data_IF_938572033145
#
_entry.id   IF_938572033145
#
_cell.length_a   1.000
_cell.length_b   1.000
_cell.length_c   1.000
_cell.angle_alpha   90.00
_cell.angle_beta   90.00
_cell.angle_gamma   90.00
#
_symmetry.space_group_name_H-M   'P 1'
#
loop_
_entity.id
_entity.type
_entity.pdbx_description
1 polymer ?
#
# COMPACT_ATOMS: atom_id res chain seq x y z
N UNK A 1 44.12 1.28 -40.17
CA UNK A 1 43.56 0.91 -39.18
C UNK A 1 43.12 2.67 -38.78
N UNK A 2 41.56 2.41 -38.60
CA UNK A 2 40.54 3.49 -38.55
C UNK A 2 39.50 3.16 -37.36
N UNK A 3 40.06 4.22 -36.87
CA UNK A 3 39.57 4.66 -35.30
C UNK A 3 38.11 5.00 -35.08
N UNK A 4 37.29 3.54 -33.84
CA UNK A 4 36.27 3.48 -33.65
C UNK A 4 35.81 5.15 -33.06
N UNK A 5 34.88 5.91 -32.79
CA UNK A 5 34.59 6.79 -31.90
C UNK A 5 33.97 5.66 -30.36
N UNK A 6 34.68 6.79 -29.64
CA UNK A 6 34.11 7.02 -28.02
C UNK A 6 32.87 7.52 -27.82
N UNK A 7 32.38 6.93 -27.33
CA UNK A 7 30.69 6.93 -26.77
C UNK A 7 31.30 7.63 -25.79
N UNK A 8 30.70 8.94 -25.83
CA UNK A 8 30.67 9.99 -24.59
C UNK A 8 29.24 9.19 -24.09
N UNK A 9 29.35 9.01 -22.48
CA UNK A 9 28.38 8.80 -21.79
C UNK A 9 27.79 9.69 -21.46
N UNK A 10 26.46 10.22 -21.65
CA UNK A 10 25.90 11.30 -21.17
C UNK A 10 25.41 10.76 -19.71
N UNK A 11 25.95 11.74 -18.88
CA UNK A 11 25.50 11.35 -17.53
C UNK A 11 24.21 11.92 -17.28
N UNK A 12 23.21 11.09 -16.93
CA UNK A 12 21.73 11.16 -16.38
C UNK A 12 21.78 12.51 -15.80
N UNK A 13 20.76 13.47 -16.24
CA UNK A 13 20.31 14.71 -14.88
C UNK A 13 20.33 14.17 -13.62
N UNK A 14 21.54 14.20 -12.68
CA UNK A 14 21.45 13.75 -11.49
C UNK A 14 20.04 14.16 -10.99
N UNK A 15 19.99 12.93 -10.10
CA UNK A 15 18.32 12.86 -9.07
C UNK A 15 18.84 14.35 -8.12
N UNK A 16 17.73 14.93 -7.93
CA UNK A 16 17.73 16.14 -6.76
C UNK A 16 17.78 15.64 -5.56
N UNK A 17 17.66 14.14 -5.17
CA UNK A 17 17.22 13.69 -4.37
C UNK A 17 19.12 12.90 -3.50
N UNK A 18 20.09 13.00 -4.56
CA UNK A 18 21.56 12.70 -4.15
C UNK A 18 22.27 13.17 -3.10
N UNK A 19 21.52 13.90 -2.67
CA UNK A 19 22.00 14.81 -1.11
C UNK A 19 21.22 14.00 0.11
N UNK A 20 19.91 13.32 -0.26
CA UNK A 20 19.28 12.49 0.84
C UNK A 20 19.45 10.88 1.12
N UNK A 21 20.85 11.11 1.77
CA UNK A 21 21.18 9.70 2.63
C UNK A 21 19.93 8.99 3.35
N UNK A 22 18.52 8.44 3.05
CA UNK A 22 17.97 8.23 3.34
C UNK A 22 18.45 6.55 4.63
N UNK A 23 18.38 6.89 5.51
CA UNK A 23 18.93 5.70 6.63
C UNK A 23 17.81 5.21 7.03
N UNK A 24 17.85 3.98 6.04
CA UNK A 24 16.58 3.12 6.02
C UNK A 24 16.77 2.74 7.70
N UNK A 25 17.49 2.88 8.38
CA UNK A 25 17.09 2.79 9.90
C UNK A 25 16.43 3.49 10.62
N UNK A 26 15.59 4.57 9.81
CA UNK A 26 15.03 5.52 10.62
C UNK A 26 13.66 4.92 10.44
N UNK A 27 12.74 4.56 11.65
CA UNK A 27 11.28 4.71 11.23
C UNK A 27 10.73 5.70 11.15
N UNK A 28 9.64 5.45 9.83
CA UNK A 28 8.91 6.05 9.85
C UNK A 28 7.54 5.59 10.23
N UNK A 29 7.21 6.60 11.44
CA UNK A 29 6.09 6.78 12.67
C UNK A 29 5.25 7.39 12.05
N UNK A 30 3.80 7.23 12.05
CA UNK A 30 2.88 7.99 11.82
C UNK A 30 2.52 8.86 12.67
N UNK A 31 2.54 10.34 12.58
CA UNK A 31 2.27 11.71 13.73
C UNK A 31 0.81 11.68 13.54
N UNK A 32 0.33 11.18 12.86
CA UNK A 32 -1.28 11.60 12.41
C UNK A 32 -2.71 10.56 13.36
N UNK A 33 -2.78 11.33 14.59
CA UNK A 33 -3.45 10.47 15.76
C UNK A 33 -4.87 10.57 15.54
N UNK A 34 -5.26 11.15 14.58
CA UNK A 34 -6.73 11.08 14.12
C UNK A 34 -7.22 9.84 13.71
N UNK A 35 -6.54 9.37 12.45
CA UNK A 35 -6.81 8.18 11.89
C UNK A 35 -6.65 7.41 12.92
N UNK A 36 -5.85 7.41 14.48
CA UNK A 36 -5.53 6.45 15.16
C UNK A 36 -7.10 6.40 16.22
N UNK A 37 -7.83 7.62 16.34
CA UNK A 37 -9.10 7.47 17.07
C UNK A 37 -9.94 6.66 16.37
N UNK A 38 -10.40 7.12 15.02
CA UNK A 38 -11.36 6.19 14.32
C UNK A 38 -10.86 4.97 13.79
N UNK A 39 -10.10 4.22 14.09
CA UNK A 39 -10.00 2.67 13.96
C UNK A 39 -10.57 1.88 14.72
N UNK A 40 -10.71 0.84 14.25
CA UNK A 40 -10.70 -0.31 14.85
C UNK A 40 -9.77 -1.49 15.02
N UNK A 41 -9.22 -1.47 16.29
CA UNK A 41 -8.32 -1.77 16.36
C UNK A 41 -8.73 -3.79 16.40
N UNK A 42 -7.85 -4.84 15.24
CA UNK A 42 -8.66 -5.66 15.38
C UNK A 42 -7.80 -6.90 14.88
N UNK A 43 -6.96 -6.90 15.88
CA UNK A 43 -5.46 -7.86 15.93
C UNK A 43 -5.95 -9.04 15.42
N UNK A 44 -5.50 -9.71 14.14
CA UNK A 44 -5.89 -10.87 13.72
C UNK A 44 -7.50 -11.40 13.50
N UNK A 45 -8.39 -10.68 13.51
CA UNK A 45 -9.45 -10.71 13.28
C UNK A 45 -9.19 -10.98 11.34
N UNK A 46 -9.52 -11.93 10.54
CA UNK A 46 -9.46 -12.09 9.36
C UNK A 46 -11.02 -11.66 8.69
N UNK A 47 -11.89 -11.32 9.82
CA UNK A 47 -13.29 -11.12 9.44
C UNK A 47 -13.04 -9.55 8.40
N UNK A 48 -13.27 -9.63 7.42
CA UNK A 48 -13.69 -8.64 6.33
C UNK A 48 -14.60 -7.61 7.20
N UNK A 49 -14.18 -6.87 7.45
CA UNK A 49 -14.73 -5.39 7.97
C UNK A 49 -15.11 -4.98 6.45
N UNK A 50 -14.97 -5.64 5.62
CA UNK A 50 -14.99 -4.50 4.23
C UNK A 50 -15.98 -3.46 3.88
N UNK A 51 -16.11 -2.57 3.80
CA UNK A 51 -16.87 -1.66 3.87
C UNK A 51 -17.44 -0.83 2.25
N UNK A 52 -18.23 -0.56 1.47
CA UNK A 52 -18.55 -0.20 0.74
C UNK A 52 -17.82 1.27 0.49
N UNK A 53 -16.99 1.89 -0.02
CA UNK A 53 -16.16 2.93 -0.95
C UNK A 53 -17.41 3.68 -1.19
N UNK A 54 -17.30 5.01 -0.42
CA UNK A 54 -18.65 5.84 -0.85
C UNK A 54 -18.20 6.96 -1.60
N UNK A 55 -18.88 7.91 -2.55
CA UNK A 55 -18.76 9.06 -2.73
C UNK A 55 -18.75 10.08 -1.57
N UNK A 56 -18.14 11.31 -1.18
CA UNK A 56 -18.93 11.98 -0.27
C UNK A 56 -20.53 12.81 -0.59
N UNK A 57 -20.66 12.26 -2.09
CA UNK A 57 -21.99 12.98 -2.66
C UNK A 57 -23.33 12.16 -2.75
N UNK A 58 -22.71 10.74 -2.47
CA UNK A 58 -23.51 9.97 -2.50
C UNK A 58 -24.09 8.86 -0.79
N UNK A 59 -23.80 10.00 -0.05
CA UNK A 59 -23.48 9.47 1.36
C UNK A 59 -25.01 9.98 1.73
N UNK A 60 -25.85 9.35 2.07
CA UNK A 60 -27.27 9.50 2.60
C UNK A 60 -27.04 8.80 4.10
N UNK A 61 -28.06 10.15 4.60
CA UNK A 61 -27.97 9.95 5.93
C UNK A 61 -26.86 9.29 7.17
N UNK A 62 -26.01 9.70 7.49
CA UNK A 62 -25.04 9.32 8.46
C UNK A 62 -24.11 8.24 8.69
N UNK A 63 -23.71 7.66 6.76
CA UNK A 63 -22.72 7.05 6.56
C UNK A 63 -21.27 7.24 6.30
N UNK A 64 -20.42 7.12 6.96
CA UNK A 64 -19.15 7.75 6.52
C UNK A 64 -18.69 7.55 5.53
N UNK A 65 -17.85 8.63 4.88
CA UNK A 65 -17.84 8.63 3.39
C UNK A 65 -15.90 7.96 4.17
N UNK A 66 -15.78 6.76 2.91
CA UNK A 66 -14.94 5.64 2.80
C UNK A 66 -13.92 5.98 1.16
N UNK A 67 -12.93 6.61 1.66
CA UNK A 67 -12.05 6.98 0.32
C UNK A 67 -11.64 5.83 -0.03
N UNK A 68 -11.10 5.98 -1.33
CA UNK A 68 -10.72 5.69 -2.44
C UNK A 68 -8.78 5.54 -2.35
N UNK A 69 -8.89 6.51 -2.36
CA UNK A 69 -7.02 7.18 -1.97
C UNK A 69 -7.38 7.65 -1.15
N UNK A 70 -6.32 7.60 0.08
CA UNK A 70 -6.69 8.34 1.28
C UNK A 70 -5.67 9.57 1.86
N UNK A 71 -5.06 10.32 1.15
CA UNK A 71 -4.35 10.95 1.15
C UNK A 71 -4.55 12.21 2.71
N UNK A 72 -3.34 12.15 3.63
CA UNK A 72 -3.61 12.80 4.53
C UNK A 72 -2.39 13.84 5.43
N UNK A 73 -2.39 14.61 6.02
CA UNK A 73 -1.17 15.35 6.53
C UNK A 73 0.08 14.87 6.55
N UNK A 74 0.25 13.37 6.46
CA UNK A 74 1.70 12.98 5.94
C UNK A 74 2.16 13.15 4.61
N UNK A 75 1.26 13.23 3.86
CA UNK A 75 1.13 12.70 2.30
C UNK A 75 3.20 13.13 1.64
N UNK A 76 3.23 14.56 2.12
CA UNK A 76 4.33 14.64 1.78
C UNK A 76 5.19 14.16 2.44
N UNK A 77 5.70 13.33 3.72
CA UNK A 77 6.55 13.02 4.32
C UNK A 77 6.48 11.26 3.42
N UNK A 78 5.41 10.84 3.23
CA UNK A 78 4.99 9.62 3.19
C UNK A 78 5.59 9.19 1.46
N UNK A 79 5.06 10.42 0.39
CA UNK A 79 5.79 10.64 -0.98
C UNK A 79 7.00 10.86 -1.15
N UNK A 80 7.65 11.38 0.03
CA UNK A 80 9.15 11.08 0.27
C UNK A 80 10.15 10.03 0.59
N UNK A 81 9.39 9.15 1.22
CA UNK A 81 9.71 8.15 1.52
C UNK A 81 9.73 7.30 0.80
N UNK A 82 8.30 7.09 -0.03
CA UNK A 82 8.28 6.10 -1.51
C UNK A 82 9.11 6.39 -2.31
N UNK A 83 9.63 7.91 -2.84
CA UNK A 83 10.25 8.05 -3.88
C UNK A 83 11.83 7.61 -3.62
N UNK A 84 12.27 7.63 -2.48
CA UNK A 84 13.57 7.16 -2.01
C UNK A 84 13.84 5.50 -1.77
N UNK A 85 12.43 5.02 -1.59
CA UNK A 85 12.72 3.61 -1.46
C UNK A 85 13.08 3.47 -3.08
N UNK A 86 11.44 4.00 -4.11
CA UNK A 86 11.81 3.20 -5.05
C UNK A 86 13.32 3.97 -6.21
N UNK A 87 13.94 5.06 -6.20
CA UNK A 87 14.82 5.58 -6.39
C UNK A 87 16.08 4.27 -5.86
N UNK A 88 16.11 3.76 -4.75
CA UNK A 88 17.17 3.51 -4.30
C UNK A 88 17.62 1.43 -4.99
N UNK A 89 15.95 0.93 -4.84
CA UNK A 89 16.01 -0.03 -5.45
C UNK A 89 14.71 -0.56 -5.92
N UNK A 90 14.51 -0.11 -7.46
CA UNK A 90 13.29 0.21 -8.44
C UNK A 90 12.63 -1.12 -8.18
N UNK A 91 13.49 -1.86 -8.89
CA UNK A 91 13.20 -3.56 -9.01
C UNK A 91 12.37 -3.81 -7.99
N UNK A 92 12.50 -3.43 -6.85
CA UNK A 92 11.90 -4.54 -5.40
C UNK A 92 10.79 -3.38 -5.17
N UNK A 93 10.74 -2.49 -5.39
CA UNK A 93 9.39 -1.41 -5.52
C UNK A 93 8.24 -1.46 -6.64
N UNK A 94 9.00 -2.05 -7.86
CA UNK A 94 8.00 -2.01 -8.93
C UNK A 94 8.08 -3.23 -9.69
N UNK A 95 6.95 -3.64 -9.85
CA UNK A 95 7.39 -5.13 -11.21
C UNK A 95 5.97 -4.66 -11.68
N UNK A 96 6.33 -4.89 -12.96
CA UNK A 96 5.72 -4.69 -14.28
C UNK A 96 4.99 -5.45 -15.15
N UNK A 97 5.24 -7.16 -14.55
CA UNK A 97 4.68 -8.04 -14.93
C UNK A 97 5.90 -8.46 -16.32
N UNK A 98 6.78 -7.86 -16.31
CA UNK A 98 8.11 -8.12 -17.49
C UNK A 98 7.12 -7.19 -18.47
N UNK A 99 6.63 -5.90 -18.33
CA UNK A 99 6.15 -4.70 -19.41
C UNK A 99 5.21 -4.92 -20.55
N UNK A 100 4.36 -6.09 -19.49
CA UNK A 100 3.39 -6.54 -20.63
C UNK A 100 2.30 -5.64 -20.95
N UNK A 101 2.00 -5.22 -21.99
CA UNK A 101 1.44 -4.38 -22.68
C UNK A 101 0.20 -4.23 -22.14
N UNK A 102 -0.45 -5.43 -21.63
CA UNK A 102 -1.99 -4.85 -20.97
C UNK A 102 -1.64 -4.65 -19.32
N UNK A 103 -0.61 -5.45 -19.27
CA UNK A 103 -0.86 -4.08 -17.46
C UNK A 103 -0.12 -2.87 -18.06
N UNK A 104 0.14 -2.73 -18.71
CA UNK A 104 0.66 -0.86 -19.01
C UNK A 104 -0.65 -0.52 -19.22
N UNK A 105 -1.76 -0.70 -20.30
CA UNK A 105 -2.86 -0.01 -20.58
C UNK A 105 -3.92 -0.51 -19.20
N UNK A 106 -3.61 -1.53 -18.13
CA UNK A 106 -4.17 -1.74 -16.93
C UNK A 106 -3.48 -0.49 -16.19
N UNK A 107 -2.61 -0.15 -15.94
CA UNK A 107 -1.87 0.97 -14.90
C UNK A 107 -1.79 2.51 -15.45
N UNK A 108 -2.23 2.58 -17.05
CA UNK A 108 -2.62 3.81 -17.52
C UNK A 108 -3.89 4.66 -17.48
N UNK A 109 -5.18 3.60 -17.14
CA UNK A 109 -6.22 3.87 -16.79
C UNK A 109 -6.25 4.08 -15.22
N UNK A 110 -5.70 3.08 -14.54
CA UNK A 110 -5.41 3.45 -13.46
C UNK A 110 -4.97 5.07 -12.93
N UNK A 111 -4.00 5.25 -13.66
CA UNK A 111 -3.46 6.37 -13.71
C UNK A 111 -4.46 7.84 -14.04
N UNK A 112 -5.01 7.75 -14.52
CA UNK A 112 -6.36 8.18 -14.83
C UNK A 112 -6.91 8.84 -13.89
N UNK A 113 -8.03 7.49 -13.80
CA UNK A 113 -8.74 7.07 -12.40
C UNK A 113 -8.41 7.99 -11.25
N UNK A 114 -6.90 7.56 -10.86
CA UNK A 114 -6.58 8.39 -9.68
C UNK A 114 -6.57 9.65 -9.39
N UNK A 115 -5.90 10.09 -10.53
CA UNK A 115 -5.38 11.75 -10.81
C UNK A 115 -7.37 12.38 -11.22
N UNK A 116 -8.12 11.95 -11.75
CA UNK A 116 -9.53 12.78 -11.75
C UNK A 116 -9.86 12.43 -10.50
N UNK A 117 -9.93 11.52 -9.18
CA UNK A 117 -10.27 11.05 -8.30
C UNK A 117 -9.50 12.09 -6.96
N UNK A 118 -8.44 12.43 -6.94
CA UNK A 118 -7.41 13.26 -6.31
C UNK A 118 -7.80 14.40 -6.74
N UNK A 119 -7.72 14.96 -7.51
CA UNK A 119 -7.83 16.51 -8.19
C UNK A 119 -9.63 16.70 -7.48
N UNK A 120 -10.54 15.97 -7.94
CA UNK A 120 -12.03 15.98 -7.57
C UNK A 120 -12.16 16.24 -5.64
N UNK A 121 -11.25 15.47 -5.31
CA UNK A 121 -12.37 15.29 -3.77
C UNK A 121 -11.22 15.50 -2.91
N UNK A 122 -9.45 15.86 -3.46
CA UNK A 122 -8.24 16.47 -2.47
C UNK A 122 -8.26 17.84 -3.37
N UNK A 123 -8.63 18.86 -3.45
CA UNK A 123 -8.02 19.71 -4.48
C UNK A 123 -7.00 20.75 -3.88
N UNK A 124 -7.00 20.52 -2.66
CA UNK A 124 -6.23 21.43 -1.76
C UNK A 124 -4.63 20.47 -1.79
N UNK A 125 -4.83 19.38 -2.36
CA UNK A 125 -3.52 18.47 -2.18
C UNK A 125 -3.18 17.99 -3.37
N UNK A 126 -4.16 18.19 -4.49
CA UNK A 126 -3.28 18.37 -6.20
C UNK A 126 -4.16 19.67 -7.10
N UNK A 127 -3.23 19.30 -8.31
CA UNK A 127 -3.77 20.41 -9.63
C UNK A 127 -3.56 20.00 -10.61
N UNK A 128 -4.28 19.78 -11.12
CA UNK A 128 -3.98 19.55 -12.89
C UNK A 128 -3.59 21.07 -14.16
N UNK A 129 -2.62 20.88 -14.35
CA UNK A 129 -1.90 21.70 -14.88
C UNK A 129 -1.63 21.36 -16.52
N UNK A 130 -1.66 22.65 -17.35
CA UNK A 130 -1.68 22.18 -18.69
C UNK A 130 -0.66 20.97 -19.21
N UNK A 131 -1.56 20.56 -20.34
CA UNK A 131 -0.85 19.66 -21.29
C UNK A 131 -0.91 18.58 -20.34
N UNK A 132 -1.89 17.74 -19.71
CA UNK A 132 -2.13 16.40 -18.76
C UNK A 132 -1.05 15.98 -18.04
N UNK A 133 -0.68 17.53 -17.23
CA UNK A 133 0.00 17.40 -16.18
C UNK A 133 -0.49 17.26 -14.41
N UNK A 134 -0.39 16.20 -13.24
CA UNK A 134 -0.61 16.78 -12.51
C UNK A 134 0.40 16.95 -11.28
N UNK A 135 -0.16 18.20 -10.21
CA UNK A 135 0.95 18.27 -9.36
C UNK A 135 0.53 17.77 -8.13
N UNK A 136 1.27 17.07 -7.35
CA UNK A 136 1.33 17.26 -6.16
C UNK A 136 1.24 18.35 -5.09
N UNK A 137 0.71 19.17 -4.46
CA UNK A 137 1.12 20.78 -4.17
C UNK A 137 2.11 20.52 -2.92
N UNK A 138 2.21 19.04 -2.27
CA UNK A 138 2.59 18.85 -1.10
C UNK A 138 3.81 18.76 -0.78
N UNK A 139 4.39 18.11 -1.96
CA UNK A 139 5.78 17.78 -2.63
C UNK A 139 6.36 19.04 -3.56
N UNK A 140 5.57 18.99 -4.41
CA UNK A 140 6.17 19.92 -5.87
C UNK A 140 6.33 19.10 -6.78
N UNK A 141 5.91 17.81 -6.40
CA UNK A 141 6.16 16.84 -7.72
C UNK A 141 5.19 17.27 -8.82
N UNK A 142 5.57 17.10 -10.49
CA UNK A 142 4.95 17.20 -11.70
C UNK A 142 5.06 15.98 -12.09
N UNK A 143 3.77 15.12 -12.49
CA UNK A 143 4.29 14.18 -13.62
C UNK A 143 3.76 14.39 -14.70
N UNK A 144 3.92 13.92 -15.81
CA UNK A 144 2.81 13.98 -17.31
C UNK A 144 2.08 12.50 -17.00
N UNK A 145 0.54 12.85 -17.35
CA UNK A 145 -0.11 11.43 -16.95
C UNK A 145 -0.46 11.20 -18.72
N UNK A 146 -0.40 11.68 -19.56
CA UNK A 146 -0.15 11.21 -21.13
C UNK A 146 0.48 10.09 -21.37
N UNK A 147 0.18 8.83 -21.80
CA UNK A 147 0.52 7.54 -22.49
C UNK A 147 1.94 8.13 -23.34
N UNK A 148 3.01 7.27 -22.86
CA UNK A 148 4.45 7.75 -23.94
C UNK A 148 5.23 8.86 -23.72
N UNK A 149 4.39 9.61 -22.90
CA UNK A 149 5.32 11.09 -22.31
C UNK A 149 6.60 11.25 -21.48
N UNK A 150 5.96 10.35 -20.34
CA UNK A 150 6.23 9.84 -19.39
C UNK A 150 7.67 9.28 -19.65
N UNK A 151 8.96 9.50 -19.01
CA UNK A 151 9.66 8.31 -19.07
C UNK A 151 9.52 7.17 -18.14
N UNK A 152 8.66 7.45 -17.22
CA UNK A 152 8.13 7.07 -15.22
C UNK A 152 7.09 5.72 -16.39
N UNK A 153 7.22 4.48 -15.59
CA UNK A 153 5.97 3.49 -15.87
C UNK A 153 4.49 4.05 -15.30
N UNK A 154 3.51 3.99 -16.25
CA UNK A 154 1.86 4.65 -15.37
C UNK A 154 2.29 3.95 -13.84
N UNK A 155 2.42 3.02 -13.83
CA UNK A 155 2.27 2.44 -12.18
C UNK A 155 3.44 2.65 -11.15
N UNK A 156 4.39 3.39 -11.41
CA UNK A 156 5.42 4.13 -10.95
C UNK A 156 4.86 5.47 -10.58
N UNK A 157 3.48 6.07 -11.49
CA UNK A 157 3.45 7.34 -11.35
C UNK A 157 2.28 7.35 -10.35
N UNK A 158 1.17 6.05 -9.93
CA UNK A 158 0.20 5.72 -9.31
C UNK A 158 1.03 5.65 -8.36
N UNK A 159 2.05 4.99 -7.76
CA UNK A 159 2.58 4.67 -6.57
C UNK A 159 2.91 5.91 -5.89
N UNK A 160 3.83 6.83 -6.83
CA UNK A 160 4.36 7.78 -6.58
C UNK A 160 3.34 9.16 -5.86
N UNK A 161 2.54 9.01 -6.75
CA UNK A 161 1.19 10.22 -6.33
C UNK A 161 0.28 10.37 -4.83
N UNK A 162 0.78 8.98 -4.70
CA UNK A 162 -0.42 8.66 -3.10
C UNK A 162 0.57 8.00 -1.93
N UNK A 163 -0.05 7.57 -1.07
CA UNK A 163 0.62 7.02 -0.01
C UNK A 163 0.30 5.58 -0.20
N UNK A 164 -0.68 5.07 -0.95
CA UNK A 164 -0.75 3.83 -1.17
C UNK A 164 0.45 2.90 -1.74
N UNK A 165 0.58 1.90 -1.24
CA UNK A 165 0.80 0.43 -2.29
C UNK A 165 -0.15 -0.37 -3.07
N UNK A 166 0.09 -0.10 -4.35
CA UNK A 166 -1.09 -0.79 -5.05
C UNK A 166 -0.49 -2.31 -5.15
N UNK A 167 -1.38 -2.92 -5.68
CA UNK A 167 -1.17 -4.60 -6.56
C UNK A 167 -2.29 -4.33 -7.36
N UNK A 168 -1.97 -5.43 -8.84
CA UNK A 168 -2.81 -4.87 -10.04
C UNK A 168 -3.09 -6.71 -9.88
N UNK A 169 -4.26 -7.33 -9.82
CA UNK A 169 -4.93 -8.60 -9.98
C UNK A 169 -5.89 -8.78 -11.10
N UNK A 170 -5.34 -9.95 -11.80
CA UNK A 170 -5.88 -10.41 -12.77
C UNK A 170 -6.79 -11.24 -12.72
N UNK A 171 -8.27 -11.37 -13.26
CA UNK A 171 -9.13 -12.60 -12.94
C UNK A 171 -9.36 -12.84 -14.19
N UNK A 172 -9.05 -14.66 -14.06
CA UNK A 172 -8.71 -15.05 -15.13
C UNK A 172 -9.73 -16.00 -15.57
N UNK A 173 -10.30 -16.73 -16.95
CA UNK A 173 -11.04 -16.99 -17.55
C UNK A 173 -12.05 -18.45 -16.54
N UNK A 174 -11.08 -19.03 -15.59
CA UNK A 174 -11.64 -20.02 -15.10
C UNK A 174 -11.97 -19.53 -13.29
N UNK A 175 -11.56 -18.32 -13.61
CA UNK A 175 -11.88 -17.52 -11.84
C UNK A 175 -10.98 -17.28 -11.41
N UNK A 176 -9.85 -17.39 -11.16
CA UNK A 176 -8.71 -17.46 -10.85
C UNK A 176 -8.20 -16.21 -10.62
N UNK A 177 -7.53 -15.66 -9.60
CA UNK A 177 -7.16 -13.96 -9.66
C UNK A 177 -5.68 -14.09 -9.35
N UNK A 178 -4.69 -13.69 -9.63
CA UNK A 178 -3.44 -13.79 -9.91
C UNK A 178 -3.10 -12.34 -10.01
N UNK A 179 -2.35 -11.90 -9.10
CA UNK A 179 -0.93 -10.73 -9.29
C UNK A 179 -0.25 -10.87 -10.01
N UNK A 180 -0.39 -9.77 -10.93
CA UNK A 180 0.25 -9.45 -12.22
C UNK A 180 1.45 -8.08 -12.50
N UNK A 181 0.71 -7.89 -11.46
CA UNK A 181 1.84 -6.22 -10.99
C UNK A 181 1.94 -5.92 -10.01
N UNK A 182 2.95 -4.71 -9.42
CA UNK A 182 2.47 -3.83 -8.40
C UNK A 182 3.61 -3.06 -8.00
N UNK A 183 3.54 -1.43 -6.81
CA UNK A 183 4.22 -0.77 -6.63
C UNK A 183 4.15 -1.02 -5.35
N UNK A 184 4.98 -1.38 -4.52
CA UNK A 184 5.03 -0.96 -2.93
C UNK A 184 6.39 -0.97 -2.58
N UNK A 185 6.04 0.08 -1.62
CA UNK A 185 7.26 1.10 -0.91
C UNK A 185 6.95 0.77 0.49
N UNK A 186 6.67 -0.03 1.20
CA UNK A 186 6.07 -0.24 2.28
C UNK A 186 5.34 -2.07 2.06
N UNK A 187 6.23 -2.77 1.75
CA UNK A 187 5.84 -4.26 2.27
C UNK A 187 6.14 -4.65 3.85
N UNK A 188 5.69 -5.27 4.09
CA UNK A 188 6.13 -6.26 5.78
C UNK A 188 6.21 -7.15 5.39
N UNK A 189 7.84 -7.64 5.00
CA UNK A 189 8.35 -8.69 5.03
C UNK A 189 7.84 -9.93 4.07
N UNK A 190 7.68 -9.01 2.88
CA UNK A 190 7.21 -10.00 2.06
C UNK A 190 7.99 -9.30 0.47
N UNK A 191 8.35 -9.61 -0.64
CA UNK A 191 8.98 -9.22 -1.60
C UNK A 191 7.92 -9.51 -3.03
N UNK A 192 7.95 -8.49 -3.80
CA UNK A 192 6.88 -8.39 -4.70
C UNK A 192 7.35 -9.05 -5.69
N UNK A 193 8.79 -9.17 -5.79
CA UNK A 193 8.64 -10.42 -6.86
C UNK A 193 8.90 -11.69 -6.76
N UNK A 194 8.61 -11.69 -5.13
CA UNK A 194 8.06 -13.35 -5.21
C UNK A 194 6.46 -13.70 -5.09
N UNK A 195 5.92 -12.43 -5.34
CA UNK A 195 4.36 -12.64 -5.61
C UNK A 195 3.87 -12.07 -6.77
N UNK A 196 4.57 -11.80 -7.58
CA UNK A 196 3.89 -11.39 -8.99
C UNK A 196 3.94 -12.88 -9.92
N UNK A 197 3.01 -12.78 -10.27
CA UNK A 197 2.45 -14.27 -10.98
C UNK A 197 1.76 -15.40 -10.20
N UNK A 198 1.71 -15.24 -8.86
CA UNK A 198 1.65 -16.21 -7.71
C UNK A 198 -0.44 -15.88 -8.03
N UNK A 199 -1.02 -16.87 -7.88
CA UNK A 199 -2.65 -17.02 -7.88
C UNK A 199 -2.93 -16.84 -5.70
N UNK A 200 -4.33 -16.20 -5.10
CA UNK A 200 -4.53 -15.39 -3.90
C UNK A 200 -4.21 -16.62 -3.07
N UNK A 201 -4.26 -17.99 -3.55
CA UNK A 201 -4.13 -19.48 -2.65
C UNK A 201 -2.77 -19.31 -1.94
N UNK A 202 -2.04 -19.11 -3.16
CA UNK A 202 -0.52 -18.72 -2.90
C UNK A 202 0.18 -17.97 -2.64
N UNK A 203 0.00 -16.75 -2.59
CA UNK A 203 -0.16 -15.21 -1.97
C UNK A 203 -0.21 -15.82 -0.38
N UNK A 204 -1.12 -16.54 -0.15
CA UNK A 204 -1.57 -16.55 1.73
C UNK A 204 -1.50 -17.66 2.05
N UNK A 205 -0.72 -18.86 1.37
CA UNK A 205 -0.52 -20.07 1.79
C UNK A 205 0.54 -19.95 3.47
N UNK A 206 1.17 -18.73 3.89
CA UNK A 206 2.03 -18.92 5.02
C UNK A 206 0.95 -17.61 5.58
N UNK A 207 -0.28 -17.24 5.35
CA UNK A 207 -1.38 -17.27 6.56
C UNK A 207 -2.07 -17.58 7.42
N UNK A 208 -1.67 -18.25 8.60
CA UNK A 208 -2.63 -18.61 9.31
C UNK A 208 -3.90 -18.71 9.40
N UNK A 209 -4.41 -19.99 8.95
CA UNK A 209 -6.18 -20.07 8.98
C UNK A 209 -6.90 -19.76 7.87
N UNK A 210 -6.35 -18.97 6.19
CA UNK A 210 -6.62 -18.50 5.11
C UNK A 210 -7.56 -19.43 4.66
N UNK A 211 -7.12 -20.91 4.49
CA UNK A 211 -8.03 -21.52 3.98
C UNK A 211 -9.46 -21.53 4.29
N UNK A 212 -9.29 -22.13 5.44
CA UNK A 212 -10.44 -22.69 6.37
C UNK A 212 -11.30 -20.87 6.69
N UNK A 213 -10.80 -20.24 6.83
CA UNK A 213 -11.58 -18.79 7.35
C UNK A 213 -11.61 -18.14 6.56
N UNK A 214 -10.76 -17.74 5.36
CA UNK A 214 -10.56 -16.41 4.66
C UNK A 214 -10.87 -17.13 3.11
N UNK A 215 -10.57 -17.84 2.70
CA UNK A 215 -10.33 -18.03 1.30
C UNK A 215 -11.92 -17.79 0.69
N UNK A 216 -13.12 -18.71 1.02
CA UNK A 216 -14.08 -18.19 0.90
C UNK A 216 -14.45 -16.87 0.71
N UNK A 217 -14.07 -15.79 1.68
CA UNK A 217 -14.88 -15.05 1.76
C UNK A 217 -14.02 -13.77 1.11
N UNK A 218 -12.43 -14.05 0.71
CA UNK A 218 -11.98 -13.81 -0.42
C UNK A 218 -12.35 -13.67 -1.84
N UNK A 219 -12.45 -15.05 -2.05
CA UNK A 219 -13.15 -15.26 -3.98
C UNK A 219 -14.17 -15.04 -3.59
N UNK A 220 -15.09 -14.73 -3.12
CA UNK A 220 -16.33 -13.80 -2.90
C UNK A 220 -16.31 -13.05 -3.22
N UNK A 221 -15.86 -11.86 -2.65
CA UNK A 221 -15.22 -10.71 -2.68
C UNK A 221 -14.52 -10.51 -4.25
N UNK A 222 -13.90 -10.94 -4.50
CA UNK A 222 -12.96 -10.58 -5.92
C UNK A 222 -14.49 -11.25 -7.25
N UNK A 223 -14.54 -11.94 -7.03
CA UNK A 223 -15.95 -12.64 -7.92
C UNK A 223 -16.91 -11.57 -7.93
N UNK A 224 -17.45 -11.02 -6.80
CA UNK A 224 -18.55 -10.18 -6.86
C UNK A 224 -18.45 -8.54 -6.84
N UNK A 225 -16.87 -8.27 -7.06
CA UNK A 225 -16.58 -6.86 -7.26
C UNK A 225 -17.22 -6.02 -8.29
N UNK A 226 -17.97 -5.23 -8.27
CA UNK A 226 -18.65 -4.41 -9.82
C UNK A 226 -17.68 -3.55 -10.38
N UNK A 227 -17.52 -3.43 -11.37
CA UNK A 227 -16.96 -2.47 -11.88
C UNK A 227 -17.19 -0.70 -11.39
N UNK A 228 -15.91 -0.32 -10.98
CA UNK A 228 -15.76 1.44 -10.59
C UNK A 228 -16.73 2.14 -12.01
N UNK A 229 -17.61 2.46 -10.98
CA UNK A 229 -17.87 3.90 -9.68
C UNK A 229 -18.67 2.60 -9.06
N UNK A 230 -19.27 1.97 -9.39
CA UNK A 230 -20.99 1.80 -9.10
C UNK A 230 -20.04 1.18 -7.05
N UNK A 231 -19.03 0.08 -6.81
CA UNK A 231 -19.23 -0.07 -6.04
C UNK A 231 -17.54 -0.53 -5.51
N UNK A 232 -17.02 -0.06 -4.42
CA UNK A 232 -15.65 -0.70 -3.67
C UNK A 232 -15.89 -0.93 -2.28
N UNK A 233 -14.52 -1.74 -2.36
CA UNK A 233 -14.56 -2.60 -0.73
C UNK A 233 -13.31 -1.99 -0.33
N UNK A 234 -13.06 -1.72 1.23
CA UNK A 234 -12.05 -1.13 2.17
C UNK A 234 -12.69 -2.31 3.74
N UNK A 235 -11.28 -1.70 3.89
CA UNK A 235 -11.13 -2.60 5.67
C UNK A 235 -9.69 -2.09 6.04
N UNK A 236 -9.89 -2.18 7.11
CA UNK A 236 -8.32 -1.77 8.13
C UNK A 236 -7.92 -2.95 8.67
N UNK A 237 -7.15 -3.36 8.23
CA UNK A 237 -5.91 -4.58 8.54
C UNK A 237 -5.22 -4.03 10.12
N UNK A 238 -4.96 -4.60 11.08
CA UNK A 238 -4.58 -3.95 12.33
C UNK A 238 -3.32 -5.42 12.89
N UNK A 239 -2.04 -5.04 13.01
CA UNK A 239 -1.25 -6.18 13.65
C UNK A 239 -0.33 -5.47 14.41
N UNK A 240 0.44 -6.05 15.39
CA UNK A 240 1.48 -5.96 15.86
C UNK A 240 2.98 -6.31 15.46
N UNK A 241 3.81 -5.53 14.88
CA UNK A 241 4.83 -5.79 14.68
C UNK A 241 6.08 -5.82 15.31
N UNK A 242 7.19 -6.28 14.83
CA UNK A 242 8.50 -5.47 15.70
C UNK A 242 9.07 -4.31 14.68
N UNK A 243 9.82 -3.35 15.40
CA UNK A 243 10.57 -2.53 14.46
C UNK A 243 12.10 -3.28 14.50
N UNK A 244 12.27 -2.80 13.74
CA UNK A 244 12.32 -2.15 12.63
C UNK A 244 11.54 -2.16 10.82
N UNK A 245 11.69 -1.30 10.43
CA UNK A 245 11.64 -0.67 8.98
C UNK A 245 10.41 -0.87 8.34
N UNK A 246 9.83 -0.22 8.12
CA UNK A 246 8.68 -0.11 6.53
C UNK A 246 10.05 -0.51 5.49
N UNK A 247 10.05 -1.33 4.49
CA UNK A 247 10.36 -1.39 3.17
C UNK A 247 11.04 -2.86 3.00
N UNK A 248 11.53 -3.61 4.83
CA UNK A 248 11.77 -4.84 4.64
C UNK A 248 11.40 -5.77 3.64
N UNK A 249 12.18 -6.36 3.14
CA UNK A 249 12.14 -7.74 2.40
C UNK A 249 12.15 -9.12 3.60
N UNK A 250 11.65 -10.06 2.96
CA UNK A 250 11.85 -11.29 4.33
C UNK A 250 13.03 -11.79 4.74
N UNK A 251 14.17 -11.48 3.98
CA UNK A 251 15.98 -12.00 4.03
C UNK A 251 16.61 -10.91 5.47
N UNK A 252 15.69 -9.83 5.54
CA UNK A 252 16.13 -8.43 5.97
C UNK A 252 15.05 -8.58 7.33
N UNK A 253 14.31 -9.44 7.76
CA UNK A 253 13.76 -9.55 8.75
C UNK A 253 14.50 -10.30 10.25
N UNK A 254 14.69 -9.43 11.06
CA UNK A 254 15.33 -10.18 12.52
C UNK A 254 14.83 -11.56 12.70
N UNK A 255 15.44 -12.29 12.97
CA UNK A 255 14.78 -13.49 14.13
C UNK A 255 14.51 -13.06 15.22
N UNK A 256 13.14 -13.39 15.25
CA UNK A 256 12.65 -12.89 16.64
C UNK A 256 12.87 -14.38 17.75
N UNK A 257 13.23 -14.22 18.95
CA UNK A 257 12.63 -15.18 19.80
C UNK A 257 12.36 -14.53 21.01
N UNK A 258 12.07 -15.14 21.36
CA UNK A 258 11.58 -14.21 22.97
C UNK A 258 12.25 -13.88 24.05
N UNK A 259 13.51 -13.61 24.06
CA UNK A 259 14.91 -13.31 24.28
C UNK A 259 15.01 -11.86 23.66
N UNK A 260 14.47 -11.82 22.63
CA UNK A 260 15.04 -10.35 21.45
C UNK A 260 14.49 -9.47 21.91
N UNK A 261 13.20 -9.42 22.30
CA UNK A 261 12.60 -8.17 23.03
C UNK A 261 12.45 -7.70 24.56
N UNK A 262 14.12 -7.14 24.11
CA UNK A 262 14.50 -6.32 25.59
C UNK A 262 13.85 -4.97 25.52
N UNK A 263 13.65 -4.04 24.52
CA UNK A 263 13.37 -2.82 24.85
C UNK A 263 11.91 -2.46 24.24
N UNK A 264 10.63 -3.30 24.55
CA UNK A 264 9.24 -2.95 23.29
C UNK A 264 8.77 -1.71 23.44
N UNK A 265 9.18 -1.09 24.01
CA UNK A 265 8.84 0.82 23.66
C UNK A 265 9.87 0.86 22.13
N UNK A 266 10.53 1.06 21.74
CA UNK A 266 11.30 0.92 20.92
C UNK A 266 11.17 -0.24 20.07
N UNK A 267 11.21 -1.52 20.49
CA UNK A 267 11.30 -2.67 19.23
C UNK A 267 9.88 -3.02 18.40
N UNK A 268 8.66 -2.70 19.46
CA UNK A 268 7.31 -2.88 19.11
C UNK A 268 6.23 -1.64 18.38
N UNK A 269 6.29 -1.94 16.98
CA UNK A 269 5.17 -1.25 16.63
C UNK A 269 3.87 -1.56 16.94
N UNK A 270 3.02 -0.44 16.47
CA UNK A 270 1.55 -1.09 15.98
C UNK A 270 1.00 -0.09 14.24
N UNK A 271 0.96 -1.71 13.21
CA UNK A 271 1.05 -1.05 11.82
C UNK A 271 -0.67 -1.37 11.80
N UNK A 272 -1.05 -0.25 11.09
CA UNK A 272 -2.70 -0.30 10.48
C UNK A 272 -2.16 -0.36 8.83
N UNK A 273 -3.17 -0.85 8.13
CA UNK A 273 -3.18 -1.33 6.72
C UNK A 273 -4.45 -0.73 6.77
N UNK A 274 -4.72 0.52 5.74
CA UNK A 274 -5.87 0.77 5.10
C UNK A 274 -6.54 0.22 3.64
N UNK A 275 -7.09 -0.56 3.82
CA UNK A 275 -7.63 -1.28 2.09
C UNK A 275 -7.86 -1.02 1.21
N UNK A 276 -8.31 -1.14 -0.22
CA UNK A 276 -9.47 -1.04 -0.44
C UNK A 276 -9.11 -1.66 -2.06
N UNK A 277 -10.42 -2.29 -2.43
CA UNK A 277 -10.35 -3.59 -3.96
C UNK A 277 -11.63 -2.70 -4.97
N UNK A 278 -10.67 -2.12 -5.77
CA UNK A 278 -11.66 -1.69 -6.48
C UNK A 278 -11.20 -2.26 -8.40
N UNK A 279 -12.51 -3.18 -8.81
CA UNK A 279 -12.40 -3.38 -10.29
C UNK A 279 -12.33 -2.22 -10.98
N UNK A 280 -11.48 -2.58 -11.58
CA UNK A 280 -11.84 -1.31 -13.14
C UNK A 280 -12.83 -1.16 -14.12
N UNK A 281 -13.25 -0.11 -14.61
CA UNK A 281 -14.69 -0.26 -15.69
C UNK A 281 -13.93 -0.67 -17.06
N UNK A 282 -14.64 -1.39 -17.67
CA UNK A 282 -14.52 -1.25 -19.24
C UNK A 282 -15.02 0.31 -19.88
N UNK A 283 -13.94 0.27 -20.54
CA UNK A 283 -14.35 1.44 -21.66
C UNK A 283 -14.05 1.58 -23.29
N UNK A 284 -14.03 2.10 -23.89
CA UNK A 284 -13.97 2.04 -25.55
C UNK A 284 -12.53 2.61 -25.86
N UNK A 285 -11.70 2.84 -24.82
CA UNK A 285 -10.18 2.54 -24.55
C UNK A 285 -9.45 1.20 -24.12
N UNK A 286 -10.45 0.79 -23.35
CA UNK A 286 -9.81 -0.15 -22.35
C UNK A 286 -10.71 -1.48 -22.04
N UNK A 287 -10.85 -2.20 -23.63
CA UNK A 287 -12.40 -2.69 -23.03
C UNK A 287 -11.98 -3.60 -22.42
N UNK A 288 -10.98 -4.19 -22.24
CA UNK A 288 -11.13 -5.55 -21.33
C UNK A 288 -10.17 -5.41 -19.84
N UNK A 289 -10.33 -4.01 -19.04
CA UNK A 289 -9.70 -3.65 -18.03
C UNK A 289 -10.42 -4.19 -16.87
N UNK A 290 -12.01 -4.53 -17.33
CA UNK A 290 -12.88 -4.90 -16.42
C UNK A 290 -12.43 -6.65 -15.75
N UNK A 291 -11.05 -6.95 -16.47
CA UNK A 291 -10.99 -8.22 -15.50
C UNK A 291 -10.08 -8.18 -14.74
N UNK A 292 -9.68 -6.48 -14.28
CA UNK A 292 -8.42 -6.59 -13.25
C UNK A 292 -8.92 -5.64 -12.13
N UNK A 293 -8.59 -6.35 -11.33
CA UNK A 293 -8.71 -5.70 -9.89
C UNK A 293 -7.73 -4.58 -8.98
N UNK A 294 -7.69 -3.64 -8.76
CA UNK A 294 -6.75 -2.80 -8.22
C UNK A 294 -6.86 -3.22 -6.20
N UNK A 295 -5.96 -3.48 -5.97
CA UNK A 295 -5.80 -3.85 -4.24
C UNK A 295 -4.95 -2.63 -3.88
N UNK A 296 -5.07 -1.56 -3.01
CA UNK A 296 -4.17 -0.57 -2.43
C UNK A 296 -4.58 -0.97 -1.16
N UNK A 297 -3.03 -0.35 -0.64
CA UNK A 297 -2.94 -0.71 0.51
C UNK A 297 -2.37 0.68 0.91
N UNK A 298 -2.81 1.14 2.26
CA UNK A 298 -2.06 2.74 2.70
C UNK A 298 -1.49 2.37 4.27
N UNK A 299 -0.07 2.39 4.46
CA UNK A 299 0.26 1.43 5.32
C UNK A 299 0.73 2.85 6.58
N UNK A 300 0.26 2.68 8.17
CA UNK A 300 0.30 3.77 9.11
C UNK A 300 1.46 2.67 10.04
N UNK A 301 1.59 3.55 10.81
CA UNK A 301 2.73 2.64 11.69
C UNK A 301 2.95 3.58 12.94
N UNK A 302 2.67 3.36 13.81
CA UNK A 302 2.89 4.22 15.46
C UNK A 302 3.53 3.17 16.47
N UNK A 303 4.41 3.87 16.89
CA UNK A 303 5.17 3.53 17.98
C UNK A 303 4.33 3.18 19.42
N UNK A 304 4.66 2.21 20.20
CA UNK A 304 3.57 1.69 21.57
C UNK A 304 3.64 2.61 22.16
N UNK A 305 4.80 3.61 22.39
CA UNK A 305 4.21 4.82 23.29
C UNK A 305 3.02 5.50 22.77
N UNK A 306 3.10 6.33 21.71
CA UNK A 306 1.97 6.07 21.02
C UNK A 306 0.24 5.49 20.94
N UNK A 307 0.55 4.18 20.94
CA UNK A 307 -0.89 3.28 21.15
C UNK A 307 -1.16 4.10 22.16
N UNK A 308 -0.31 3.64 23.47
CA UNK A 308 -0.29 3.88 25.39
C UNK A 308 -1.18 4.60 25.32
N UNK A 309 -0.95 6.10 25.06
CA UNK A 309 -1.16 7.21 24.94
C UNK A 309 -2.80 7.22 24.57
N UNK A 310 -2.86 7.27 23.20
CA UNK A 310 -4.15 7.31 22.39
C UNK A 310 -4.93 5.86 23.01
N UNK A 311 -4.98 4.75 22.63
CA UNK A 311 -5.39 3.62 22.55
C UNK A 311 -4.74 2.43 23.07
N UNK A 312 -4.48 2.99 24.73
CA UNK A 312 -3.97 1.88 25.38
C UNK A 312 -4.53 0.54 25.98
N UNK A 313 -5.63 1.14 25.95
CA UNK A 313 -6.98 -0.10 26.62
C UNK A 313 -7.62 -0.93 25.84
N UNK A 314 -7.79 0.04 24.50
CA UNK A 314 -8.52 -0.73 23.08
C UNK A 314 -7.21 -1.58 22.79
N UNK A 315 -6.22 -1.38 23.31
CA UNK A 315 -5.00 -2.43 22.10
C UNK A 315 -5.11 -3.35 22.89
N UNK A 316 -4.91 -2.99 24.63
CA UNK A 316 -5.05 -4.07 25.47
C UNK A 316 -5.99 -5.51 25.54
N UNK A 317 -7.06 -4.46 25.08
CA UNK A 317 -8.54 -5.68 24.72
C UNK A 317 -8.29 -6.67 23.89
N UNK A 318 -7.75 -6.16 22.31
CA UNK A 318 -7.36 -6.41 21.76
C UNK A 318 -6.69 -7.74 21.80
N UNK A 319 -5.22 -7.34 22.27
CA UNK A 319 -4.40 -8.34 22.55
C UNK A 319 -4.83 -9.63 23.52
N UNK A 320 -5.91 -9.12 24.20
CA UNK A 320 -7.08 -10.58 25.33
C UNK A 320 -8.01 -11.14 24.60
N UNK A 321 -8.91 -10.25 23.57
CA UNK A 321 -9.72 -10.94 22.73
C UNK A 321 -9.13 -11.87 21.68
N UNK A 322 -8.49 -10.99 21.21
CA UNK A 322 -7.58 -12.44 19.57
C UNK A 322 -6.35 -13.42 20.30
N UNK A 323 -6.92 -14.74 19.37
CA UNK A 323 -6.06 -15.49 20.14
C UNK A 323 -4.94 -14.89 18.47
N UNK A 324 -3.57 -14.41 19.06
CA UNK A 324 -1.93 -14.43 18.74
C UNK A 324 -1.73 -15.50 18.46
N UNK A 325 -0.67 -16.15 17.38
CA UNK A 325 -0.10 -17.50 17.43
C UNK A 325 1.40 -17.11 16.68
N UNK A 326 2.19 -18.18 17.03
CA UNK A 326 3.42 -18.02 16.53
C UNK A 326 4.53 -17.16 17.35
N UNK A 327 5.43 -16.30 16.56
CA UNK A 327 5.95 -14.99 17.00
C UNK A 327 5.62 -13.85 16.99
N UNK A 328 4.43 -13.88 16.63
CA UNK A 328 3.21 -12.69 17.16
C UNK A 328 2.60 -12.83 17.88
N UNK A 329 2.83 -13.96 19.20
CA UNK A 329 2.36 -14.13 20.25
C UNK A 329 3.63 -13.53 21.54
N UNK A 330 4.69 -13.83 20.86
CA UNK A 330 5.63 -12.90 21.97
C UNK A 330 5.32 -11.79 21.74
N UNK A 331 5.22 -10.92 20.39
CA UNK A 331 5.08 -9.34 20.57
C UNK A 331 4.03 -8.81 21.45
N UNK A 332 3.20 -9.82 21.05
CA UNK A 332 1.58 -9.38 21.70
C UNK A 332 1.58 -9.39 23.51
N UNK A 333 2.63 -10.27 23.95
CA UNK A 333 2.68 -10.29 24.91
C UNK A 333 3.62 -9.20 25.95
N UNK A 334 4.55 -8.95 25.17
CA UNK A 334 5.63 -8.23 25.86
C UNK A 334 4.80 -6.76 25.27
N UNK A 335 3.88 -6.55 24.52
CA UNK A 335 3.52 -5.13 24.36
C UNK A 335 2.14 -4.88 25.20
N UNK A 336 1.68 -6.26 25.93
CA UNK A 336 0.42 -6.44 26.69
C UNK A 336 1.58 -5.72 28.39
N UNK A 337 2.42 -6.50 28.29
CA UNK A 337 3.24 -5.77 29.15
C UNK A 337 4.11 -4.53 29.80
N UNK A 338 4.24 -3.99 28.31
CA UNK A 338 4.43 -2.52 28.53
C UNK A 338 3.12 -1.67 28.76
N UNK A 339 2.12 -2.04 28.18
CA UNK A 339 0.56 -1.13 28.39
C UNK A 339 0.34 -1.44 29.81
N UNK A 340 0.62 -2.62 30.23
CA UNK A 340 0.17 -2.39 32.21
C UNK A 340 1.23 -1.59 32.83
N UNK A 341 2.50 -1.24 32.50
CA UNK A 341 3.11 -0.44 33.50
C UNK A 341 2.75 0.72 33.45
#
# INVERSE_FOLDING_TARGET
>A
MENAPQQQNQESPGCPLASLHFDASKIVLSTNKRNLQDMRINLLSPAANMRRVTDPEDIEHGERFVPWFAPDDELARAVTIRKAAYYENPDRVLNTGNDDPAVRDVAQQLLELQVDYLVKHYPDQYELLPGTRIRNIATGDIYDIESGVSDLHPLAIVGLLGQEDVCIVHEQQDGQHIMVAGFLASPTGWDLADFVGLNMDEIHENVDGYAEKLKATVDKSLASLPEFPERQFARNNTFLGLNPLLGLVPDQMPDIDENSITDPENQIIFRSEYETLTRLPATERYPNNNQYIIFTIEPRVYSLPTMKSERGEDLARAIETNRVLGRKAVVAKEAKNYLSK
#
